data_IF_914849461826
#
_entry.id   IF_914849461826
#
_cell.length_a   1.000
_cell.length_b   1.000
_cell.length_c   1.000
_cell.angle_alpha   90.00
_cell.angle_beta   90.00
_cell.angle_gamma   90.00
#
_symmetry.space_group_name_H-M   'P 1'
#
loop_
_entity.id
_entity.type
_entity.pdbx_description
1 polymer ?
#
# COMPACT_ATOMS: atom_id res chain seq x y z
N UNK A 1 -72.27 30.64 7.41
CA UNK A 1 -73.22 29.83 6.45
C UNK A 1 -73.47 28.74 7.55
N UNK A 2 -74.85 28.37 7.95
CA UNK A 2 -75.16 27.74 9.32
C UNK A 2 -75.50 26.56 8.54
N UNK A 3 -75.35 25.09 8.95
CA UNK A 3 -75.14 23.88 8.46
C UNK A 3 -76.37 23.26 8.71
N UNK A 4 -77.51 23.48 8.00
CA UNK A 4 -78.91 23.13 7.67
C UNK A 4 -78.99 21.54 7.89
N UNK A 5 -79.84 21.09 9.44
CA UNK A 5 -79.85 19.40 9.33
C UNK A 5 -78.73 19.13 10.26
N UNK A 6 -77.99 19.65 11.05
CA UNK A 6 -77.60 18.84 12.46
C UNK A 6 -78.20 19.01 13.52
N UNK A 7 -78.50 17.66 13.83
CA UNK A 7 -79.73 17.27 15.67
C UNK A 7 -78.20 18.46 16.67
N UNK A 8 -79.26 19.16 17.02
CA UNK A 8 -78.37 20.33 18.26
C UNK A 8 -77.69 19.44 19.31
N UNK A 9 -78.50 18.32 19.72
CA UNK A 9 -78.28 17.52 20.91
C UNK A 9 -76.85 16.60 20.69
N UNK A 10 -76.49 16.03 19.36
CA UNK A 10 -75.49 15.22 18.88
C UNK A 10 -74.47 16.20 18.55
N UNK A 11 -73.39 16.58 19.91
CA UNK A 11 -72.21 16.66 19.55
C UNK A 11 -71.24 16.27 18.77
N UNK A 12 -70.72 16.98 17.86
CA UNK A 12 -69.22 15.99 16.48
C UNK A 12 -68.59 14.91 17.74
N UNK A 13 -68.19 15.09 18.79
CA UNK A 13 -67.64 14.53 19.66
C UNK A 13 -68.45 13.58 20.19
N UNK A 14 -69.89 13.28 19.99
CA UNK A 14 -70.62 12.12 20.02
C UNK A 14 -70.57 11.07 19.21
N UNK A 15 -70.32 11.38 17.74
CA UNK A 15 -70.18 10.71 16.57
C UNK A 15 -68.88 9.90 16.69
N UNK A 16 -68.03 10.97 17.25
CA UNK A 16 -66.58 10.05 17.70
C UNK A 16 -66.48 9.12 18.72
N UNK A 17 -66.86 9.36 19.67
CA UNK A 17 -66.89 7.99 20.49
C UNK A 17 -66.66 7.05 20.13
N UNK A 18 -67.70 6.18 19.52
CA UNK A 18 -67.46 5.08 18.89
C UNK A 18 -66.86 4.54 17.39
N UNK A 19 -66.05 6.10 17.12
CA UNK A 19 -64.76 5.42 15.69
C UNK A 19 -63.56 5.11 16.43
N UNK A 20 -63.06 3.61 15.82
CA UNK A 20 -61.96 3.36 16.32
C UNK A 20 -60.80 4.23 15.37
N UNK A 21 -60.12 5.06 16.53
CA UNK A 21 -59.11 6.12 15.95
C UNK A 21 -57.71 5.28 15.60
N UNK A 22 -58.04 4.70 14.11
CA UNK A 22 -57.14 4.31 13.12
C UNK A 22 -55.69 5.11 13.20
N UNK A 23 -56.14 6.13 13.37
CA UNK A 23 -54.82 7.03 13.18
C UNK A 23 -54.07 7.66 14.71
N UNK A 24 -52.92 7.26 14.78
CA UNK A 24 -52.30 8.09 15.96
C UNK A 24 -52.30 9.50 15.55
N UNK A 25 -52.68 10.50 16.63
CA UNK A 25 -53.19 11.72 16.81
C UNK A 25 -51.53 11.93 16.56
N UNK A 26 -50.98 13.54 16.40
CA UNK A 26 -49.74 14.00 16.50
C UNK A 26 -48.95 14.17 17.21
N UNK A 27 -49.43 13.85 18.20
CA UNK A 27 -48.61 13.95 19.62
C UNK A 27 -48.62 12.83 20.15
N UNK A 28 -49.52 11.62 19.92
CA UNK A 28 -48.77 10.22 20.15
C UNK A 28 -47.79 9.71 19.28
N UNK A 29 -47.95 9.68 17.71
CA UNK A 29 -46.74 9.63 16.98
C UNK A 29 -45.66 10.22 17.04
N UNK A 30 -45.63 11.94 17.61
CA UNK A 30 -44.27 12.10 18.19
C UNK A 30 -43.82 11.57 19.55
N UNK A 31 -44.38 11.28 19.91
CA UNK A 31 -44.06 10.26 21.27
C UNK A 31 -43.16 9.07 20.61
N UNK A 32 -44.48 8.15 20.07
CA UNK A 32 -43.74 7.48 18.99
C UNK A 32 -42.41 7.44 18.56
N UNK A 33 -42.52 8.32 17.80
CA UNK A 33 -41.02 8.45 17.07
C UNK A 33 -39.54 8.85 18.15
N UNK A 34 -40.08 9.51 19.29
CA UNK A 34 -38.87 9.72 20.13
C UNK A 34 -38.55 8.08 20.90
N UNK A 35 -39.31 8.05 21.39
CA UNK A 35 -39.29 6.48 21.59
C UNK A 35 -37.96 5.20 21.18
N UNK A 36 -38.29 5.36 19.74
CA UNK A 36 -37.34 5.15 18.99
C UNK A 36 -36.03 5.22 18.63
N UNK A 37 -36.26 6.90 18.34
CA UNK A 37 -34.92 6.95 18.26
C UNK A 37 -34.14 7.07 20.05
N UNK A 38 -34.98 6.99 21.08
CA UNK A 38 -34.10 6.67 22.22
C UNK A 38 -33.37 5.35 22.62
N UNK A 39 -34.39 3.85 21.80
CA UNK A 39 -34.20 3.08 21.77
C UNK A 39 -33.05 2.62 20.51
N UNK A 40 -33.10 3.31 19.79
CA UNK A 40 -32.36 3.02 18.48
C UNK A 40 -30.64 3.45 19.19
N UNK A 41 -30.53 4.94 20.31
CA UNK A 41 -29.56 5.28 20.58
C UNK A 41 -28.85 4.20 21.63
N UNK A 42 -29.97 3.45 22.60
CA UNK A 42 -29.46 2.97 23.76
C UNK A 42 -28.83 1.67 22.81
N UNK A 43 -29.40 0.65 21.68
CA UNK A 43 -28.98 -0.16 20.58
C UNK A 43 -27.42 -0.12 20.30
N UNK A 44 -27.27 1.40 20.00
CA UNK A 44 -25.53 2.07 19.81
C UNK A 44 -24.88 1.80 20.64
N UNK A 45 -25.37 1.85 22.21
CA UNK A 45 -24.61 2.41 23.36
C UNK A 45 -23.92 0.57 23.49
N UNK A 46 -25.33 -0.21 23.87
CA UNK A 46 -25.16 -1.50 24.06
C UNK A 46 -24.36 -2.27 22.81
N UNK A 47 -24.41 -1.98 21.41
CA UNK A 47 -23.71 -2.65 20.97
C UNK A 47 -21.77 -2.16 20.56
N UNK A 48 -21.44 -0.74 20.94
CA UNK A 48 -20.64 -0.39 21.55
C UNK A 48 -19.92 -1.20 22.83
N UNK A 49 -20.13 -1.16 23.57
CA UNK A 49 -19.90 -1.95 24.78
C UNK A 49 -19.80 -3.48 24.42
N UNK A 50 -20.73 -4.03 24.26
CA UNK A 50 -20.10 -5.32 23.87
C UNK A 50 -19.27 -5.53 22.93
N UNK A 51 -18.96 -4.82 21.73
CA UNK A 51 -17.63 -4.68 21.16
C UNK A 51 -16.34 -4.19 22.24
N UNK A 52 -16.59 -3.43 22.96
CA UNK A 52 -15.48 -2.98 24.16
C UNK A 52 -14.35 -3.62 24.26
N UNK A 53 -14.94 -4.72 24.59
CA UNK A 53 -13.99 -5.98 25.34
C UNK A 53 -12.78 -6.50 24.06
N UNK A 54 -13.21 -6.67 23.05
CA UNK A 54 -12.84 -7.31 22.26
C UNK A 54 -11.63 -6.04 21.25
N UNK A 55 -12.16 -4.86 21.06
CA UNK A 55 -11.30 -3.78 21.16
C UNK A 55 -10.22 -3.50 21.69
N UNK A 56 -10.32 -3.74 22.90
CA UNK A 56 -9.52 -3.35 24.01
C UNK A 56 -8.26 -4.38 24.15
N UNK A 57 -9.28 -5.54 23.87
CA UNK A 57 -7.81 -6.74 23.83
C UNK A 57 -7.00 -6.27 22.55
N UNK A 58 -7.25 -6.07 21.39
CA UNK A 58 -6.46 -5.70 20.11
C UNK A 58 -5.44 -4.46 20.09
N UNK A 59 -6.69 -3.46 21.30
CA UNK A 59 -5.74 -2.41 21.10
C UNK A 59 -4.48 -1.28 22.32
N UNK A 60 -4.57 -3.06 23.33
CA UNK A 60 -4.36 -2.76 24.77
C UNK A 60 -1.80 -2.24 23.97
N UNK A 61 -1.74 -1.14 24.29
CA UNK A 61 -0.80 -0.37 24.40
C UNK A 61 0.32 -1.60 25.03
N UNK A 62 1.25 -2.07 24.56
CA UNK A 62 2.36 -2.89 25.55
C UNK A 62 3.18 -1.69 26.47
N UNK A 63 3.11 -2.06 28.03
CA UNK A 63 3.93 -1.42 29.08
C UNK A 63 5.27 -2.31 29.00
N UNK A 64 5.84 -1.48 28.03
CA UNK A 64 7.39 -1.57 27.99
C UNK A 64 8.02 -1.31 29.21
N UNK A 65 8.88 -1.61 29.56
CA UNK A 65 10.13 -0.51 30.55
C UNK A 65 11.87 -0.70 29.89
N UNK A 66 12.21 0.42 30.24
CA UNK A 66 13.64 0.53 30.32
C UNK A 66 14.46 -0.94 30.53
N UNK A 67 15.11 -1.66 30.13
CA UNK A 67 15.74 -2.95 30.40
C UNK A 67 14.76 -4.13 30.12
N UNK A 68 14.06 -3.93 29.24
CA UNK A 68 13.02 -5.51 28.80
C UNK A 68 13.76 -5.91 27.84
N UNK A 69 13.67 -7.12 27.42
CA UNK A 69 14.10 -7.46 25.99
C UNK A 69 12.77 -7.68 25.34
N UNK A 70 12.84 -7.52 24.03
CA UNK A 70 11.67 -7.32 22.88
C UNK A 70 12.09 -7.97 21.97
N UNK A 71 11.36 -8.42 21.07
CA UNK A 71 11.45 -8.99 20.11
C UNK A 71 10.97 -8.27 19.03
N UNK A 72 11.99 -7.95 17.61
CA UNK A 72 11.06 -7.07 16.56
C UNK A 72 10.52 -7.70 15.75
N UNK A 73 9.55 -7.19 15.13
CA UNK A 73 8.73 -7.64 13.87
C UNK A 73 9.63 -7.58 12.94
N UNK A 74 9.92 -8.19 11.62
CA UNK A 74 10.31 -8.04 10.41
C UNK A 74 9.28 -7.38 9.64
N UNK A 75 8.15 -7.69 9.20
CA UNK A 75 6.77 -7.47 8.35
C UNK A 75 7.64 -5.99 7.51
N UNK A 76 8.06 -5.13 7.92
CA UNK A 76 7.81 -4.14 7.51
C UNK A 76 9.38 -3.66 7.61
N UNK A 77 10.06 -4.14 7.41
CA UNK A 77 11.35 -4.29 7.36
C UNK A 77 11.72 -4.01 5.50
N UNK A 78 12.41 -3.36 5.02
CA UNK A 78 12.31 -2.83 3.79
C UNK A 78 13.86 -3.66 3.41
N UNK A 79 15.06 -3.03 4.84
CA UNK A 79 16.42 -3.32 4.53
C UNK A 79 17.03 -4.70 4.85
N UNK A 80 15.65 -5.64 5.08
CA UNK A 80 16.04 -6.98 4.53
C UNK A 80 16.26 -7.40 3.43
N UNK A 81 17.21 -8.49 2.74
CA UNK A 81 17.53 -8.49 1.53
C UNK A 81 16.71 -10.19 1.54
N UNK A 82 16.42 -10.93 0.52
CA UNK A 82 15.64 -12.11 0.77
C UNK A 82 14.22 -11.97 0.06
N UNK A 83 13.99 -13.46 -0.12
CA UNK A 83 12.74 -13.54 -0.15
C UNK A 83 11.54 -13.53 0.85
N UNK A 84 10.52 -13.07 1.33
CA UNK A 84 9.79 -12.91 2.28
C UNK A 84 9.88 -14.33 3.15
N UNK A 85 9.12 -15.49 2.28
CA UNK A 85 8.94 -17.14 2.98
C UNK A 85 10.28 -17.17 3.84
N UNK A 86 11.64 -16.64 3.31
CA UNK A 86 13.29 -16.85 3.93
C UNK A 86 13.58 -15.80 5.21
N UNK A 87 12.49 -15.05 5.45
CA UNK A 87 13.19 -14.11 6.31
C UNK A 87 12.23 -14.51 7.84
N UNK A 88 13.28 -14.54 8.49
CA UNK A 88 12.79 -14.61 10.21
C UNK A 88 11.73 -13.71 10.29
N UNK A 89 10.91 -13.95 10.64
CA UNK A 89 9.78 -12.65 11.28
C UNK A 89 9.64 -12.19 12.12
N UNK A 90 10.64 -12.49 12.78
CA UNK A 90 10.65 -11.52 14.23
C UNK A 90 12.34 -12.00 14.35
N UNK A 91 13.45 -10.66 14.28
CA UNK A 91 14.59 -10.55 14.79
C UNK A 91 14.89 -10.62 16.47
N UNK A 92 15.94 -10.90 17.04
CA UNK A 92 16.76 -11.42 18.22
C UNK A 92 15.86 -10.57 19.41
N UNK A 93 16.35 -10.80 20.60
CA UNK A 93 15.73 -10.39 21.79
C UNK A 93 17.02 -8.99 21.98
N UNK A 94 15.91 -7.71 22.34
CA UNK A 94 16.93 -6.26 21.91
C UNK A 94 16.66 -5.70 23.64
N UNK A 95 17.51 -4.95 23.74
CA UNK A 95 17.20 -4.30 25.43
C UNK A 95 17.03 -3.03 24.96
N UNK A 96 16.01 -2.78 25.75
CA UNK A 96 14.98 -1.46 25.03
C UNK A 96 15.88 -0.41 26.15
N UNK A 97 16.30 0.54 25.52
CA UNK A 97 17.01 1.37 26.14
C UNK A 97 16.46 2.98 26.68
N UNK A 98 15.47 3.35 25.41
CA UNK A 98 14.77 4.36 25.88
C UNK A 98 13.54 4.11 25.45
N UNK A 99 12.33 4.69 25.90
CA UNK A 99 10.98 4.94 25.52
C UNK A 99 11.05 6.10 24.84
N UNK A 100 10.68 6.10 22.71
CA UNK A 100 10.21 6.91 22.73
C UNK A 100 8.64 7.68 22.55
N UNK A 101 7.75 8.02 23.46
CA UNK A 101 6.47 8.49 23.41
C UNK A 101 6.00 7.09 23.95
N UNK A 102 4.68 7.03 22.98
CA UNK A 102 3.59 5.80 23.59
C UNK A 102 3.70 4.21 23.06
N UNK A 103 4.25 4.30 21.93
CA UNK A 103 4.47 3.00 21.29
C UNK A 103 6.17 2.72 20.66
N UNK A 104 6.69 3.65 20.41
CA UNK A 104 8.47 3.37 20.05
C UNK A 104 9.14 3.14 20.84
N UNK A 105 9.92 2.84 20.41
CA UNK A 105 11.05 2.33 21.69
C UNK A 105 12.65 2.77 20.94
N UNK A 106 13.63 2.61 21.64
CA UNK A 106 14.48 3.30 21.01
C UNK A 106 15.60 1.72 21.67
N UNK A 107 16.09 1.04 20.87
CA UNK A 107 16.75 -0.43 20.89
C UNK A 107 17.94 -0.08 20.51
N UNK A 108 19.54 -0.61 21.28
CA UNK A 108 20.57 -0.91 20.90
C UNK A 108 21.21 -0.70 19.80
N UNK A 109 22.16 -0.26 19.06
CA UNK A 109 22.43 0.21 18.21
C UNK A 109 23.10 -1.29 16.88
N UNK A 110 23.71 -2.12 17.70
CA UNK A 110 24.29 -3.24 17.23
C UNK A 110 24.00 -3.95 16.64
N UNK A 111 22.47 -4.32 16.21
CA UNK A 111 21.95 -5.56 15.58
C UNK A 111 20.61 -5.06 14.94
N UNK A 112 20.35 -4.13 14.11
CA UNK A 112 19.44 -4.45 13.19
C UNK A 112 20.43 -4.21 11.83
N UNK A 113 20.05 -5.03 10.55
CA UNK A 113 21.26 -4.76 9.78
C UNK A 113 21.06 -3.42 8.88
N UNK A 114 21.85 -1.99 9.33
CA UNK A 114 21.93 -1.52 8.74
C UNK A 114 22.99 -1.86 7.44
N UNK A 115 22.07 -1.48 6.10
CA UNK A 115 22.25 -1.27 5.58
C UNK A 115 23.90 -0.68 5.17
N UNK A 116 25.18 -1.54 4.45
CA UNK A 116 25.93 -1.06 4.43
C UNK A 116 26.45 0.13 3.98
N UNK A 117 26.53 1.32 4.98
CA UNK A 117 27.10 2.47 4.16
C UNK A 117 28.36 1.51 3.77
N UNK A 118 28.07 1.87 2.17
CA UNK A 118 29.65 1.56 1.46
C UNK A 118 30.27 2.53 1.59
N UNK A 119 31.08 1.90 2.72
CA UNK A 119 32.43 2.74 2.57
C UNK A 119 33.06 3.03 1.60
N UNK A 120 32.65 4.15 0.56
CA UNK A 120 33.86 4.16 -0.26
C UNK A 120 35.07 4.59 0.04
N UNK A 121 36.27 3.32 -0.35
CA UNK A 121 37.53 3.59 -0.10
C UNK A 121 37.84 4.90 -0.63
N UNK A 122 38.31 5.26 0.46
CA UNK A 122 39.05 6.21 0.03
C UNK A 122 40.56 6.13 -0.83
N UNK A 123 40.68 6.49 -1.86
CA UNK A 123 41.69 6.29 -2.73
C UNK A 123 42.44 4.80 -2.97
N UNK A 124 41.99 4.25 -4.16
CA UNK A 124 42.22 3.19 -4.94
C UNK A 124 42.03 3.28 -6.24
N UNK A 125 43.19 3.52 -7.23
CA UNK A 125 43.62 3.93 -8.43
C UNK A 125 42.83 3.17 -9.51
N UNK A 126 42.09 3.95 -10.42
CA UNK A 126 41.33 3.38 -11.58
C UNK A 126 41.87 2.77 -12.29
N UNK A 127 41.42 1.40 -12.33
CA UNK A 127 42.08 0.18 -13.72
C UNK A 127 40.55 -0.45 -14.06
N UNK A 128 40.11 -0.27 -14.95
CA UNK A 128 39.72 -0.77 -16.46
C UNK A 128 38.82 -2.34 -16.00
N UNK A 129 37.87 -2.04 -16.58
CA UNK A 129 36.86 -3.10 -17.37
C UNK A 129 36.05 -3.90 -16.85
N UNK A 130 35.16 -3.72 -15.80
CA UNK A 130 34.17 -4.62 -15.77
C UNK A 130 32.99 -4.01 -16.62
N UNK A 131 32.65 -4.43 -18.02
CA UNK A 131 31.34 -4.26 -18.61
C UNK A 131 29.98 -5.01 -18.06
N UNK A 132 29.48 -4.02 -17.42
CA UNK A 132 28.19 -4.56 -17.26
C UNK A 132 27.40 -5.57 -18.28
N UNK A 133 27.29 -7.18 -17.98
CA UNK A 133 26.55 -7.59 -19.01
C UNK A 133 25.57 -7.57 -19.64
N UNK A 134 25.60 -7.57 -21.04
CA UNK A 134 24.81 -7.28 -21.82
C UNK A 134 22.83 -8.37 -21.42
N UNK A 135 21.90 -7.48 -22.03
CA UNK A 135 20.75 -8.36 -21.76
C UNK A 135 19.96 -8.78 -23.13
N UNK A 136 20.14 -7.88 -24.09
CA UNK A 136 19.65 -7.77 -24.95
C UNK A 136 20.26 -6.13 -26.14
N UNK A 137 20.05 -6.45 -27.73
CA UNK A 137 19.99 -5.45 -28.01
C UNK A 137 18.49 -4.96 -28.63
N UNK A 138 17.96 -3.71 -28.76
CA UNK A 138 16.92 -3.04 -29.08
C UNK A 138 16.65 -2.56 -30.45
N UNK A 139 17.49 -2.10 -30.76
CA UNK A 139 17.21 -0.89 -32.08
C UNK A 139 18.85 -0.92 -32.39
N UNK A 140 19.02 -0.68 -33.95
CA UNK A 140 19.86 -0.48 -34.88
C UNK A 140 19.65 1.08 -35.59
N UNK A 141 21.01 1.65 -35.62
CA UNK A 141 20.51 3.26 -36.47
C UNK A 141 22.12 3.18 -36.92
N UNK A 142 21.96 3.53 -38.15
CA UNK A 142 23.46 4.16 -39.21
C UNK A 142 23.61 5.64 -38.74
N UNK A 143 24.72 5.83 -38.68
CA UNK A 143 25.27 7.11 -38.15
C UNK A 143 26.39 7.27 -39.18
N UNK A 144 26.82 8.82 -39.57
CA UNK A 144 27.80 9.29 -40.44
C UNK A 144 28.91 10.43 -39.81
N UNK A 145 29.64 9.66 -38.27
CA UNK A 145 30.00 10.93 -38.03
C UNK A 145 31.39 11.12 -38.41
N UNK A 146 31.76 11.10 -39.47
CA UNK A 146 33.14 11.76 -40.05
C UNK A 146 33.24 11.25 -41.42
N UNK A 147 31.47 11.57 -42.24
CA UNK A 147 31.88 11.16 -43.72
C UNK A 147 31.98 9.16 -43.72
N UNK A 148 32.17 8.55 -42.64
CA UNK A 148 32.06 7.00 -42.59
C UNK A 148 31.04 6.75 -41.83
N UNK A 149 30.47 5.73 -43.02
CA UNK A 149 28.60 4.63 -42.68
C UNK A 149 29.55 3.85 -41.36
N UNK A 150 28.82 4.19 -40.61
CA UNK A 150 28.78 3.47 -39.29
C UNK A 150 27.90 3.43 -38.49
N UNK A 151 27.40 1.67 -38.13
CA UNK A 151 26.14 1.14 -37.28
C UNK A 151 26.39 1.22 -35.86
N UNK A 152 25.36 1.81 -35.19
CA UNK A 152 25.75 1.57 -34.09
C UNK A 152 23.89 0.82 -33.19
N UNK A 153 23.99 0.23 -32.28
CA UNK A 153 23.32 -0.39 -31.31
C UNK A 153 22.32 -0.13 -30.17
N UNK A 154 21.99 0.01 -30.04
CA UNK A 154 20.89 0.31 -28.59
C UNK A 154 20.72 -0.86 -27.48
N UNK A 155 21.95 -0.93 -26.79
CA UNK A 155 22.46 -1.81 -25.74
C UNK A 155 21.57 -1.57 -24.48
N UNK A 156 20.81 -2.67 -24.29
CA UNK A 156 20.22 -2.81 -22.95
C UNK A 156 20.66 -3.67 -21.83
N UNK A 157 21.26 -3.44 -20.75
CA UNK A 157 22.30 -4.09 -19.88
C UNK A 157 21.12 -4.74 -19.11
N UNK A 158 21.98 -5.96 -18.26
CA UNK A 158 21.00 -7.06 -17.36
C UNK A 158 21.21 -5.99 -15.83
N UNK A 159 19.92 -6.27 -15.12
CA UNK A 159 19.86 -5.41 -14.41
C UNK A 159 19.81 -3.95 -14.08
N UNK A 160 19.66 -3.21 -14.74
CA UNK A 160 19.85 -2.12 -15.50
C UNK A 160 18.39 -1.20 -16.04
N UNK A 161 18.21 -0.47 -15.22
CA UNK A 161 16.71 0.27 -15.74
C UNK A 161 16.47 0.54 -17.31
N UNK A 162 15.43 0.95 -18.32
CA UNK A 162 15.70 1.20 -19.48
C UNK A 162 16.40 2.85 -19.75
N UNK A 163 16.55 3.86 -18.31
CA UNK A 163 16.92 4.91 -19.12
C UNK A 163 18.22 5.01 -19.24
N UNK A 164 19.12 3.87 -18.36
CA UNK A 164 20.67 3.66 -19.06
C UNK A 164 21.10 2.70 -20.20
N UNK A 165 20.00 2.95 -20.83
CA UNK A 165 20.54 1.84 -22.42
C UNK A 165 21.25 2.86 -22.92
N UNK A 166 22.42 2.31 -24.12
CA UNK A 166 23.80 3.29 -24.60
C UNK A 166 23.59 2.66 -25.80
N UNK A 167 23.81 3.79 -26.65
CA UNK A 167 23.95 3.65 -28.10
C UNK A 167 25.74 3.24 -28.12
N UNK A 168 25.82 2.01 -28.92
CA UNK A 168 27.45 1.67 -28.72
C UNK A 168 27.61 1.15 -30.66
N UNK A 169 28.72 0.99 -30.89
CA UNK A 169 29.39 0.44 -32.11
C UNK A 169 29.37 -0.94 -31.63
N UNK A 170 29.77 -1.65 -32.66
CA UNK A 170 29.43 -3.16 -32.72
C UNK A 170 30.88 -3.61 -32.27
N UNK A 171 32.00 -2.93 -32.06
CA UNK A 171 33.61 -3.42 -31.32
C UNK A 171 33.07 -3.08 -29.85
N UNK A 172 32.31 -2.33 -29.70
CA UNK A 172 32.23 -1.41 -27.80
C UNK A 172 31.01 -2.35 -27.24
N UNK A 173 30.56 -3.74 -27.70
CA UNK A 173 29.95 -4.09 -27.04
C UNK A 173 30.64 -5.77 -26.21
N UNK A 174 30.26 -5.75 -25.41
CA UNK A 174 30.63 -6.92 -24.96
C UNK A 174 29.91 -8.30 -25.91
N UNK A 175 30.12 -9.39 -25.84
CA UNK A 175 29.87 -10.67 -26.38
C UNK A 175 29.00 -10.42 -27.74
N UNK A 176 28.94 -8.90 -28.43
CA UNK A 176 28.77 -8.35 -29.42
C UNK A 176 27.82 -9.16 -30.36
N UNK A 177 28.91 -10.52 -30.99
CA UNK A 177 28.27 -11.28 -32.17
C UNK A 177 27.62 -12.05 -31.62
N UNK A 178 27.24 -12.65 -30.95
CA UNK A 178 26.16 -13.88 -30.21
C UNK A 178 24.97 -12.46 -29.99
N UNK A 179 24.51 -11.18 -29.50
CA UNK A 179 23.84 -10.32 -29.41
C UNK A 179 23.55 -10.10 -30.87
N UNK A 180 24.44 -9.57 -31.44
CA UNK A 180 23.98 -9.21 -33.09
C UNK A 180 23.40 -10.40 -34.13
N UNK A 181 24.00 -11.37 -33.71
CA UNK A 181 22.91 -12.70 -34.53
C UNK A 181 21.81 -12.72 -33.67
N UNK A 182 21.57 -12.62 -32.68
CA UNK A 182 20.22 -13.31 -32.25
C UNK A 182 19.43 -11.81 -32.79
N UNK A 183 19.75 -10.82 -32.86
CA UNK A 183 18.89 -9.31 -33.34
C UNK A 183 18.64 -9.50 -34.52
N UNK A 184 19.99 -9.76 -35.66
CA UNK A 184 19.91 -10.19 -36.99
C UNK A 184 18.68 -11.31 -37.22
N UNK A 185 19.10 -12.27 -35.92
CA UNK A 185 17.44 -13.38 -36.89
C UNK A 185 16.41 -13.15 -36.08
N UNK A 186 15.93 -12.06 -35.12
CA UNK A 186 14.89 -11.66 -35.26
C UNK A 186 14.00 -10.57 -35.72
N UNK A 187 14.69 -9.70 -36.19
CA UNK A 187 14.34 -9.03 -37.55
C UNK A 187 14.06 -9.61 -38.66
N UNK A 188 14.65 -11.15 -38.88
CA UNK A 188 14.16 -11.14 -40.39
C UNK A 188 12.92 -12.39 -39.92
N UNK A 189 12.78 -12.93 -38.75
CA UNK A 189 11.61 -13.04 -38.89
C UNK A 189 9.90 -12.47 -38.45
N UNK A 190 10.15 -11.09 -37.99
CA UNK A 190 9.31 -9.86 -38.55
C UNK A 190 9.25 -9.46 -39.51
N UNK A 191 9.70 -9.73 -40.06
CA UNK A 191 9.31 -9.58 -41.80
C UNK A 191 8.67 -10.83 -43.03
N UNK A 192 8.60 -12.08 -42.41
CA UNK A 192 8.04 -12.79 -42.69
C UNK A 192 6.27 -12.95 -42.00
N UNK A 193 6.08 -12.07 -41.60
CA UNK A 193 4.49 -12.17 -40.53
C UNK A 193 4.41 -10.47 -40.90
N UNK A 194 4.41 -10.46 -42.10
CA UNK A 194 3.37 -8.58 -42.60
C UNK A 194 2.79 -8.95 -43.85
#
# INVERSE_FOLDING_TARGET
MVEKGRNPLFTVDHLKKNLLSIHPKSKDFHDMCKRACDTAAKCIDEAKEYNKPRYEKTQMEPDFKEGDQVIVSTLNFSNIEGPKKKKDSFLGPFTIIKLIGRNAVETGEDMLPSRNKTQTPKDMVEVEDFHDPVKKIIKARKIRPNGNDQREYLVRFKNQISDKNKWLAEDAIPDGKLHLRRFRASGRAEQYHQ
#
